data_IF_903153081244
#
_entry.id   IF_903153081244
#
_cell.length_a   1.000
_cell.length_b   1.000
_cell.length_c   1.000
_cell.angle_alpha   90.00
_cell.angle_beta   90.00
_cell.angle_gamma   90.00
#
_symmetry.space_group_name_H-M   'P 1'
#
loop_
_entity.id
_entity.type
_entity.pdbx_description
1 polymer ?
#
# COMPACT_ATOMS: atom_id res chain seq x y z
N UNK A 1 -10.75 21.00 29.15
CA UNK A 1 -10.99 21.85 27.74
C UNK A 1 -10.07 20.78 26.75
N UNK A 2 -10.59 20.72 25.89
CA UNK A 2 -10.69 19.40 24.70
C UNK A 2 -9.63 19.73 24.05
N UNK A 3 -8.92 18.74 23.64
CA UNK A 3 -7.93 18.82 22.59
C UNK A 3 -8.20 18.26 21.08
N UNK A 4 -8.17 19.03 19.80
CA UNK A 4 -8.57 18.38 18.79
C UNK A 4 -6.96 18.90 17.54
N UNK A 5 -6.43 17.39 17.57
CA UNK A 5 -5.53 17.17 16.71
C UNK A 5 -6.06 17.36 14.95
N UNK A 6 -5.61 18.43 14.43
CA UNK A 6 -5.80 18.24 12.68
C UNK A 6 -4.06 17.99 12.07
N UNK A 7 -4.64 16.80 11.95
CA UNK A 7 -3.31 15.96 10.66
C UNK A 7 -3.72 16.89 9.07
N UNK A 8 -2.57 17.06 8.53
CA UNK A 8 -2.56 17.77 7.37
C UNK A 8 -1.07 18.05 6.50
N UNK A 9 -0.70 18.07 5.60
CA UNK A 9 0.54 18.00 5.47
C UNK A 9 0.97 19.47 4.69
N UNK A 10 -0.47 20.00 4.05
CA UNK A 10 -0.27 21.04 3.36
C UNK A 10 -0.47 22.54 4.40
N UNK A 11 1.20 23.13 4.57
CA UNK A 11 1.40 23.96 6.13
C UNK A 11 0.73 25.25 5.68
N UNK A 12 0.34 25.60 4.62
CA UNK A 12 -0.69 26.75 4.55
C UNK A 12 -2.53 26.70 5.04
N UNK A 13 -2.75 25.50 4.52
CA UNK A 13 -3.92 25.06 4.80
C UNK A 13 -4.44 24.72 6.14
N UNK A 14 -3.24 24.35 6.60
CA UNK A 14 -3.05 23.78 8.09
C UNK A 14 -3.42 25.06 9.26
N UNK A 15 -2.18 26.20 8.60
CA UNK A 15 -2.41 27.59 9.18
C UNK A 15 -3.52 28.01 8.91
N UNK A 16 -4.31 28.06 8.13
CA UNK A 16 -5.52 28.93 7.72
C UNK A 16 -7.07 27.80 8.49
N UNK A 17 -6.66 26.90 8.79
CA UNK A 17 -7.18 26.12 9.40
C UNK A 17 -7.22 26.31 11.02
N UNK A 18 -6.06 26.54 11.27
CA UNK A 18 -5.82 26.96 13.08
C UNK A 18 -6.35 28.00 13.15
N UNK A 19 -5.47 29.26 12.46
CA UNK A 19 -6.47 30.74 12.77
C UNK A 19 -7.68 30.55 12.42
N UNK A 20 -8.55 29.62 11.80
CA UNK A 20 -10.18 30.24 11.80
C UNK A 20 -10.96 29.92 12.36
N UNK A 21 -10.36 28.66 12.96
CA UNK A 21 -10.69 27.85 14.49
C UNK A 21 -10.30 28.42 15.44
N UNK A 22 -9.69 29.84 15.87
CA UNK A 22 -9.57 30.26 16.89
C UNK A 22 -10.62 31.21 17.51
N UNK A 23 -11.24 31.57 16.60
CA UNK A 23 -12.95 31.36 17.15
C UNK A 23 -13.92 30.83 17.77
N UNK A 24 -13.01 29.61 18.01
CA UNK A 24 -13.98 28.41 18.87
C UNK A 24 -13.00 28.13 20.04
N UNK A 25 -12.06 29.12 19.88
CA UNK A 25 -10.86 28.48 20.95
C UNK A 25 -11.91 28.56 22.58
N UNK A 26 -12.91 28.68 22.66
CA UNK A 26 -13.75 28.87 24.43
C UNK A 26 -14.46 27.03 24.06
N UNK A 27 -14.39 26.82 23.37
CA UNK A 27 -14.83 25.19 22.80
C UNK A 27 -13.77 24.09 23.58
N UNK A 28 -12.63 24.35 22.46
CA UNK A 28 -11.47 23.60 22.30
C UNK A 28 -10.25 24.08 21.85
N UNK A 29 -9.12 23.38 22.06
CA UNK A 29 -7.81 23.78 21.59
C UNK A 29 -7.36 22.96 20.81
N UNK A 30 -6.87 23.57 19.67
CA UNK A 30 -6.47 23.02 18.58
C UNK A 30 -5.04 22.33 18.42
N UNK A 31 -4.43 21.26 17.93
CA UNK A 31 -2.87 20.63 18.38
C UNK A 31 -2.77 20.47 16.58
N UNK A 32 -1.99 20.70 15.85
CA UNK A 32 -1.44 20.76 14.35
C UNK A 32 -0.07 19.64 14.16
N UNK A 33 -0.60 18.57 13.43
CA UNK A 33 0.85 17.59 12.72
C UNK A 33 1.16 18.02 11.56
N UNK A 34 2.36 17.94 10.52
CA UNK A 34 2.27 17.73 9.27
C UNK A 34 1.86 16.67 8.42
N UNK A 35 2.05 15.60 8.98
CA UNK A 35 2.13 14.06 8.39
C UNK A 35 1.74 13.06 10.00
N UNK A 36 1.09 11.99 9.27
CA UNK A 36 0.53 10.78 9.90
C UNK A 36 2.11 10.24 11.25
N UNK A 37 3.26 10.72 11.00
CA UNK A 37 4.09 10.48 11.90
C UNK A 37 4.05 11.55 13.41
N UNK A 38 3.99 12.71 12.62
CA UNK A 38 3.87 13.74 13.84
C UNK A 38 2.34 13.74 14.21
N UNK A 39 1.85 13.29 13.59
CA UNK A 39 0.28 12.93 14.70
C UNK A 39 -0.01 11.89 15.64
N UNK A 40 0.84 10.41 15.08
CA UNK A 40 0.96 9.61 16.53
C UNK A 40 1.57 9.89 17.78
N UNK A 41 3.11 11.15 17.46
CA UNK A 41 3.96 11.90 18.46
C UNK A 41 2.84 12.69 19.31
N UNK A 42 1.92 13.64 18.87
CA UNK A 42 1.22 13.81 19.65
C UNK A 42 -0.06 13.52 19.83
N UNK A 43 0.01 12.50 19.96
CA UNK A 43 -1.22 11.41 20.69
C UNK A 43 -0.44 10.53 21.75
N UNK A 44 0.59 10.29 21.37
CA UNK A 44 1.44 9.26 22.54
C UNK A 44 1.87 10.67 24.29
N UNK A 45 2.33 11.91 23.20
CA UNK A 45 2.41 12.68 24.51
C UNK A 45 1.36 13.74 24.86
N UNK A 46 0.01 13.86 24.58
CA UNK A 46 -0.61 14.46 24.78
C UNK A 46 -2.23 13.66 24.59
N UNK A 47 -3.37 14.21 25.70
CA UNK A 47 -4.49 13.59 25.30
C UNK A 47 -5.41 14.20 24.68
N UNK A 48 -5.73 13.63 23.30
CA UNK A 48 -6.15 14.50 22.55
C UNK A 48 -8.33 13.76 22.51
N UNK A 49 -8.50 14.34 22.38
CA UNK A 49 -10.14 14.12 21.90
C UNK A 49 -10.87 13.99 20.91
N UNK A 50 -10.20 14.42 19.87
CA UNK A 50 -10.87 14.15 18.48
C UNK A 50 -9.55 14.43 17.40
N UNK A 51 -9.23 12.98 16.61
CA UNK A 51 -8.55 13.48 15.27
C UNK A 51 -9.25 13.67 13.98
N UNK A 52 -8.37 15.01 13.83
CA UNK A 52 -8.94 15.19 11.85
C UNK A 52 -7.83 15.06 11.31
N UNK A 53 -7.72 13.94 9.91
CA UNK A 53 -6.93 14.01 9.24
C UNK A 53 -7.27 14.01 7.81
N UNK A 54 -6.03 14.34 6.83
CA UNK A 54 -6.39 14.25 5.46
C UNK A 54 -5.82 12.78 5.23
N UNK A 55 -6.15 12.12 4.40
CA UNK A 55 -6.09 10.56 3.93
C UNK A 55 -4.41 10.73 2.81
N UNK A 56 -4.36 11.98 2.16
CA UNK A 56 -3.26 11.98 1.35
C UNK A 56 -2.20 12.67 2.27
N UNK A 57 -1.18 12.27 2.60
CA UNK A 57 0.13 13.23 3.32
C UNK A 57 1.11 12.21 3.30
N UNK A 58 2.30 12.60 3.01
CA UNK A 58 3.78 12.46 2.98
C UNK A 58 4.33 11.50 4.08
N UNK A 59 5.30 10.65 3.61
CA UNK A 59 5.85 10.06 5.31
C UNK A 59 5.10 9.34 5.95
N UNK A 60 3.67 9.20 6.19
CA UNK A 60 2.78 8.33 6.54
C UNK A 60 1.45 9.01 6.39
N UNK A 61 0.48 7.95 5.63
CA UNK A 61 -0.25 8.83 4.93
C UNK A 61 -1.58 8.40 6.33
N UNK A 62 -2.59 9.46 5.85
CA UNK A 62 -3.60 8.89 6.72
C UNK A 62 -4.39 7.84 6.87
N UNK A 63 -4.04 7.00 6.33
CA UNK A 63 -4.80 5.64 6.43
C UNK A 63 -3.75 5.04 7.30
N UNK A 64 -2.52 4.93 7.21
CA UNK A 64 -1.73 4.20 7.80
C UNK A 64 -2.40 4.42 9.76
N UNK A 65 -1.87 6.41 10.00
CA UNK A 65 -2.80 6.96 10.76
C UNK A 65 -4.27 6.33 11.46
N UNK A 66 -4.73 6.38 10.83
CA UNK A 66 -6.18 5.64 11.10
C UNK A 66 -5.73 4.24 11.74
N UNK A 67 -5.07 3.41 10.99
CA UNK A 67 -4.80 1.94 11.13
C UNK A 67 -4.07 1.96 12.62
N UNK A 68 -3.61 3.08 12.91
CA UNK A 68 -3.03 3.17 14.14
C UNK A 68 -3.99 3.40 15.42
N UNK A 69 -4.39 4.19 14.85
CA UNK A 69 -4.79 5.32 15.97
C UNK A 69 -6.43 4.26 16.10
N UNK A 70 -7.05 3.41 15.39
CA UNK A 70 -7.89 2.07 15.24
C UNK A 70 -7.46 1.17 16.68
N UNK A 71 -6.12 0.84 16.34
CA UNK A 71 -5.66 -0.28 17.33
C UNK A 71 -5.26 0.24 18.60
N UNK A 72 -4.84 1.40 19.17
CA UNK A 72 -4.38 1.75 20.36
C UNK A 72 -4.96 2.84 20.67
N UNK A 73 -5.77 3.55 20.02
CA UNK A 73 -7.22 4.87 20.49
C UNK A 73 -8.70 4.53 19.75
N UNK A 74 -8.98 3.13 19.99
CA UNK A 74 -10.08 2.80 19.46
C UNK A 74 -11.71 3.47 20.00
N UNK A 75 -11.68 4.30 20.78
CA UNK A 75 -12.41 5.52 21.86
C UNK A 75 -11.89 6.93 21.59
N UNK A 76 -11.12 6.96 20.61
CA UNK A 76 -10.80 8.40 19.64
C UNK A 76 -11.59 8.55 18.65
N UNK A 77 -12.99 9.32 18.58
CA UNK A 77 -13.61 10.19 17.26
C UNK A 77 -12.46 10.67 16.33
N UNK A 78 -13.01 10.39 15.26
CA UNK A 78 -12.07 10.42 14.20
C UNK A 78 -13.25 11.32 12.91
N UNK A 79 -12.92 12.19 12.30
CA UNK A 79 -12.98 13.28 11.15
C UNK A 79 -11.79 12.68 9.96
N UNK A 80 -12.45 12.78 9.12
CA UNK A 80 -11.44 12.51 7.67
C UNK A 80 -11.75 13.53 6.40
N UNK A 81 -11.08 14.25 6.68
CA UNK A 81 -10.99 15.36 4.93
C UNK A 81 -10.70 14.63 3.96
N UNK A 82 -11.52 14.92 3.08
CA UNK A 82 -10.97 14.18 1.80
C UNK A 82 -11.41 15.38 0.50
N UNK A 83 -9.99 14.87 -0.79
CA UNK A 83 -10.62 16.18 -2.02
C UNK A 83 -11.59 15.81 -2.83
N UNK A 84 -12.48 14.44 -2.45
CA UNK A 84 -12.93 13.53 -3.28
C UNK A 84 -14.31 14.11 -3.60
N UNK A 85 -14.97 14.29 -4.11
CA UNK A 85 -16.29 14.46 -4.84
C UNK A 85 -17.09 13.14 -5.37
N UNK A 86 -17.87 12.43 -4.26
CA UNK A 86 -18.72 11.22 -4.64
C UNK A 86 -19.43 10.91 -4.29
N UNK A 87 -20.94 12.09 -4.08
CA UNK A 87 -22.01 11.70 -3.06
C UNK A 87 -22.66 10.50 -3.22
N UNK A 88 -22.59 10.10 -4.18
CA UNK A 88 -22.96 8.50 -4.16
C UNK A 88 -22.78 7.93 -3.24
N UNK A 89 -21.64 7.80 -2.88
CA UNK A 89 -20.68 6.66 -2.38
C UNK A 89 -21.09 6.88 -1.16
N UNK A 90 -20.98 8.11 -0.16
CA UNK A 90 -21.21 8.45 0.50
C UNK A 90 -22.59 8.39 1.33
N UNK A 91 -23.52 8.45 0.35
CA UNK A 91 -24.63 7.86 0.92
C UNK A 91 -25.03 6.43 1.26
N UNK A 92 -23.81 5.63 1.79
CA UNK A 92 -23.99 4.22 1.12
C UNK A 92 -23.02 3.60 2.47
N UNK A 93 -22.28 4.48 3.65
CA UNK A 93 -21.49 4.54 4.44
C UNK A 93 -21.64 4.42 5.81
N UNK A 94 -21.81 3.72 6.61
CA UNK A 94 -22.42 3.72 8.11
C UNK A 94 -22.21 4.95 8.86
N UNK A 95 -23.02 5.98 8.99
CA UNK A 95 -23.42 6.78 9.78
C UNK A 95 -22.17 6.71 11.08
N UNK A 96 -22.26 6.11 11.87
CA UNK A 96 -22.17 5.64 12.86
C UNK A 96 -20.74 6.18 13.44
N UNK A 97 -19.94 6.70 13.20
CA UNK A 97 -18.23 6.20 13.83
C UNK A 97 -17.26 7.14 13.14
N UNK A 98 -17.26 7.51 11.63
CA UNK A 98 -16.50 8.78 11.24
C UNK A 98 -17.25 9.19 10.38
N UNK A 99 -16.88 10.88 10.67
CA UNK A 99 -17.62 11.89 10.43
C UNK A 99 -16.77 11.92 8.77
N UNK A 100 -17.30 12.38 7.77
CA UNK A 100 -16.09 12.61 6.35
C UNK A 100 -16.85 13.85 6.31
N UNK A 101 -15.17 14.90 5.72
CA UNK A 101 -15.64 16.17 5.88
C UNK A 101 -14.83 16.21 4.15
N UNK A 102 -15.83 16.54 3.20
CA UNK A 102 -15.31 16.84 1.60
C UNK A 102 -14.78 18.09 1.28
N UNK A 103 -13.33 18.57 1.28
CA UNK A 103 -12.72 19.81 0.51
C UNK A 103 -13.42 20.12 -0.85
N UNK A 104 -13.73 21.43 -1.07
CA UNK A 104 -13.52 21.93 0.06
C UNK A 104 -14.70 22.45 1.07
N UNK A 105 -14.54 23.06 2.19
CA UNK A 105 -15.42 22.86 3.38
C UNK A 105 -15.20 24.52 3.78
N UNK A 106 -15.99 24.68 4.56
CA UNK A 106 -15.94 26.03 5.67
C UNK A 106 -15.38 25.89 7.22
N UNK A 107 -14.60 26.89 7.73
CA UNK A 107 -14.51 26.48 8.95
C UNK A 107 -15.07 26.29 9.79
N UNK A 108 -16.72 26.78 9.72
CA UNK A 108 -17.62 26.54 10.85
C UNK A 108 -18.45 25.17 10.35
N UNK A 109 -18.02 24.41 8.99
CA UNK A 109 -18.76 23.23 8.60
C UNK A 109 -17.62 21.89 9.35
N UNK A 110 -16.51 22.81 9.18
CA UNK A 110 -15.49 21.85 10.54
C UNK A 110 -15.65 22.02 11.74
N UNK A 111 -16.11 22.78 12.69
CA UNK A 111 -15.79 23.23 13.66
C UNK A 111 -16.79 22.88 14.29
N UNK A 112 -18.33 22.97 13.49
CA UNK A 112 -19.36 21.98 13.88
C UNK A 112 -19.51 20.59 13.93
N UNK A 113 -18.79 19.78 13.13
CA UNK A 113 -18.58 18.10 12.86
C UNK A 113 -17.52 17.87 14.33
N UNK A 114 -16.71 18.77 14.63
CA UNK A 114 -16.12 19.03 15.50
C UNK A 114 -16.89 18.73 16.95
N UNK A 115 -17.43 19.99 17.69
CA UNK A 115 -18.29 19.97 18.59
C UNK A 115 -19.22 18.56 18.57
N UNK A 116 -19.89 18.49 17.57
CA UNK A 116 -20.70 16.97 17.47
C UNK A 116 -19.97 15.82 17.85
N UNK A 117 -18.73 15.87 17.14
CA UNK A 117 -17.41 14.52 17.50
C UNK A 117 -17.59 14.83 19.24
N UNK A 118 -17.77 16.19 19.78
CA UNK A 118 -17.03 16.00 21.24
C UNK A 118 -18.62 15.80 21.81
N UNK A 119 -19.17 16.14 21.77
CA UNK A 119 -20.79 16.15 22.58
C UNK A 119 -20.83 14.59 23.00
N UNK A 120 -20.67 13.64 21.97
CA UNK A 120 -21.11 12.12 22.66
C UNK A 120 -22.48 12.00 23.27
N UNK A 121 -23.81 12.09 22.74
CA UNK A 121 -24.44 11.26 22.88
C UNK A 121 -24.55 10.10 22.06
N UNK A 122 -23.48 9.30 21.69
CA UNK A 122 -23.68 8.18 21.00
C UNK A 122 -24.83 7.03 21.19
N UNK A 123 -25.62 6.47 21.23
CA UNK A 123 -26.22 5.36 21.87
C UNK A 123 -25.84 4.65 21.66
N UNK A 124 -25.95 3.87 23.67
CA UNK A 124 -25.83 2.34 23.74
C UNK A 124 -25.47 1.47 22.96
N UNK A 125 -24.26 1.03 22.39
CA UNK A 125 -23.95 0.10 21.52
C UNK A 125 -23.44 0.74 20.16
N UNK A 126 -22.57 1.41 20.16
CA UNK A 126 -22.02 1.97 19.06
C UNK A 126 -20.21 1.39 19.27
N UNK A 127 -20.27 0.76 18.00
CA UNK A 127 -19.19 0.01 17.86
C UNK A 127 -17.70 1.23 17.73
N UNK A 128 -16.59 0.69 18.59
CA UNK A 128 -15.62 1.56 18.93
C UNK A 128 -14.33 1.14 17.87
N UNK A 129 -13.98 2.09 17.14
CA UNK A 129 -13.01 2.72 16.39
C UNK A 129 -13.62 2.19 14.84
N UNK A 130 -12.89 2.85 13.55
CA UNK A 130 -13.61 2.43 12.22
C UNK A 130 -13.86 0.99 11.97
N UNK A 131 -15.04 1.06 11.66
CA UNK A 131 -15.31 -0.74 11.50
C UNK A 131 -14.60 -0.79 10.07
N UNK A 132 -13.83 -2.17 10.17
CA UNK A 132 -13.57 -2.86 9.30
C UNK A 132 -14.03 -2.31 7.85
N UNK A 133 -15.39 -2.70 7.32
CA UNK A 133 -16.40 -2.22 6.53
C UNK A 133 -16.03 -0.87 6.02
N UNK A 134 -16.26 0.22 6.88
CA UNK A 134 -16.17 1.58 6.86
C UNK A 134 -14.58 1.62 6.36
N UNK A 135 -13.78 1.31 6.48
CA UNK A 135 -12.10 1.18 6.49
C UNK A 135 -12.00 0.65 4.81
N UNK A 136 -12.61 -0.12 4.85
CA UNK A 136 -12.28 -1.31 3.30
C UNK A 136 -13.17 -0.30 2.24
N UNK A 137 -14.00 0.88 2.63
CA UNK A 137 -14.69 1.38 1.60
C UNK A 137 -13.99 2.74 1.50
N UNK A 138 -13.28 3.17 2.47
CA UNK A 138 -12.16 4.35 2.00
C UNK A 138 -11.37 4.25 1.03
N UNK A 139 -10.56 2.69 1.43
CA UNK A 139 -9.92 2.27 0.50
C UNK A 139 -10.22 2.05 -1.06
N UNK A 140 -11.75 1.79 -1.12
CA UNK A 140 -12.29 1.93 -2.52
C UNK A 140 -12.66 2.95 -3.23
N UNK A 141 -12.62 3.97 -2.11
CA UNK A 141 -13.07 5.04 -2.93
C UNK A 141 -11.81 6.22 -3.03
N UNK A 142 -10.84 6.44 -2.23
CA UNK A 142 -9.14 6.84 -2.41
C UNK A 142 -8.78 5.82 -3.80
N UNK A 143 -9.17 5.27 -4.45
CA UNK A 143 -8.62 3.94 -5.13
C UNK A 143 -7.27 3.98 -4.93
N UNK A 144 -6.84 3.01 -3.78
CA UNK A 144 -6.24 2.88 -2.99
C UNK A 144 -5.19 1.26 -3.43
N UNK A 145 -4.37 1.44 -4.13
CA UNK A 145 -3.93 -0.02 -4.14
C UNK A 145 -2.92 -0.65 -2.80
N UNK A 146 -3.25 -1.58 -1.89
CA UNK A 146 -2.54 -1.94 -0.94
C UNK A 146 -2.69 -3.36 -0.74
N UNK A 147 -1.50 -3.60 0.38
CA UNK A 147 -2.38 -5.25 0.27
C UNK A 147 -1.88 -4.81 1.95
N UNK A 148 -3.05 -5.63 3.09
CA UNK A 148 -3.36 -5.62 4.17
C UNK A 148 -3.34 -6.73 4.87
N UNK A 149 -2.96 -7.02 5.97
CA UNK A 149 -3.00 -7.75 7.30
C UNK A 149 -3.86 -7.46 8.20
N UNK A 150 -5.39 -8.48 8.19
CA UNK A 150 -6.31 -7.98 9.30
C UNK A 150 -6.54 -8.97 10.64
N UNK A 151 -5.98 -8.39 11.29
CA UNK A 151 -6.07 -9.45 12.63
C UNK A 151 -7.40 -9.20 13.68
N UNK A 152 -7.63 -10.01 14.16
CA UNK A 152 -8.82 -10.22 15.39
C UNK A 152 -8.24 -11.16 16.16
N UNK A 153 -8.47 -10.96 17.60
CA UNK A 153 -8.32 -12.16 18.91
C UNK A 153 -9.03 -13.33 19.03
N UNK A 154 -7.91 -14.11 18.61
CA UNK A 154 -8.16 -15.57 18.60
C UNK A 154 -8.92 -16.39 17.21
N UNK A 155 -8.78 -15.29 15.91
CA UNK A 155 -8.57 -15.99 14.74
C UNK A 155 -7.03 -15.49 14.46
N UNK A 156 -6.86 -16.19 13.43
CA UNK A 156 -5.66 -16.27 12.10
C UNK A 156 -6.03 -15.02 11.59
N UNK A 157 -4.90 -14.05 11.25
CA UNK A 157 -4.63 -13.21 10.10
C UNK A 157 -5.54 -13.25 8.92
N UNK A 158 -6.26 -12.14 8.47
CA UNK A 158 -6.66 -12.66 7.10
C UNK A 158 -5.69 -11.30 6.59
N UNK A 159 -5.52 -11.75 4.66
CA UNK A 159 -5.07 -10.68 4.13
C UNK A 159 -5.68 -10.01 3.10
N UNK A 160 -6.07 -9.05 2.83
CA UNK A 160 -6.79 -8.08 1.88
C UNK A 160 -5.72 -7.66 0.42
N UNK A 161 -6.18 -8.30 -0.67
CA UNK A 161 -5.39 -7.52 -1.78
C UNK A 161 -5.99 -6.59 -2.49
N UNK A 162 -5.85 -5.09 -2.82
CA UNK A 162 -6.53 -3.98 -3.17
C UNK A 162 -6.02 -3.20 -4.21
N UNK A 163 -6.12 -3.54 -5.71
CA UNK A 163 -5.98 -2.69 -6.74
C UNK A 163 -6.78 -1.69 -7.43
N UNK A 164 -6.06 -0.53 -7.22
CA UNK A 164 -6.77 0.73 -7.54
C UNK A 164 -8.19 0.97 -6.76
N UNK A 165 -8.33 0.80 -5.58
CA UNK A 165 -9.49 0.79 -4.74
C UNK A 165 -10.32 -0.75 -5.31
N UNK A 166 -9.91 -1.43 -6.34
CA UNK A 166 -10.93 -2.98 -6.02
C UNK A 166 -10.45 -3.84 -5.82
N UNK A 167 -11.36 -4.68 -4.65
CA UNK A 167 -11.07 -6.12 -3.71
C UNK A 167 -10.56 -6.60 -5.03
N UNK A 168 -9.25 -7.39 -4.62
CA UNK A 168 -8.81 -8.13 -6.10
C UNK A 168 -8.37 -9.46 -5.78
N UNK A 169 -8.01 -9.68 -4.48
CA UNK A 169 -7.93 -11.35 -3.77
C UNK A 169 -7.59 -10.87 -2.10
N UNK A 170 -7.97 -12.05 -1.49
CA UNK A 170 -7.84 -12.06 0.03
C UNK A 170 -7.64 -13.62 0.04
N UNK A 171 -7.01 -13.89 1.39
CA UNK A 171 -6.20 -15.03 2.29
C UNK A 171 -7.07 -15.26 3.61
N UNK A 172 -7.58 -16.49 4.26
CA UNK A 172 -7.77 -16.40 5.22
C UNK A 172 -7.64 -18.14 5.88
N UNK A 173 -6.72 -18.74 6.79
CA UNK A 173 -6.42 -19.52 7.07
C UNK A 173 -6.31 -20.70 5.33
N UNK A 174 -6.80 -21.54 4.85
CA UNK A 174 -7.03 -22.44 3.90
C UNK A 174 -7.33 -21.42 3.22
N UNK A 175 -8.46 -20.33 3.37
CA UNK A 175 -9.39 -19.86 1.88
C UNK A 175 -8.30 -18.73 1.54
N UNK A 176 -9.15 -19.15 0.14
CA UNK A 176 -8.61 -17.88 -1.08
C UNK A 176 -9.61 -16.71 -1.73
N UNK A 177 -9.61 -15.93 -2.26
CA UNK A 177 -10.22 -15.40 -2.67
C UNK A 177 -11.63 -14.52 -2.42
N UNK A 178 -13.00 -14.87 -2.95
CA UNK A 178 -13.93 -14.12 -2.55
C UNK A 178 -14.44 -14.92 -1.30
N UNK A 179 -14.56 -15.96 -0.92
CA UNK A 179 -14.72 -16.71 0.29
C UNK A 179 -13.99 -16.10 1.24
N UNK A 180 -12.35 -16.05 1.02
CA UNK A 180 -11.76 -15.49 2.05
C UNK A 180 -11.68 -14.08 2.84
N UNK A 181 -12.38 -12.64 1.26
CA UNK A 181 -13.04 -11.77 1.91
C UNK A 181 -13.84 -11.72 2.48
N UNK A 182 -14.87 -12.54 3.02
CA UNK A 182 -16.10 -12.23 3.50
C UNK A 182 -16.04 -12.73 4.70
N UNK A 183 -15.11 -13.83 5.15
CA UNK A 183 -14.33 -14.45 6.24
C UNK A 183 -13.92 -12.85 6.85
N UNK A 184 -12.95 -12.59 6.22
CA UNK A 184 -11.68 -11.13 6.79
C UNK A 184 -13.09 -9.88 6.90
N UNK A 185 -13.81 -10.02 5.97
CA UNK A 185 -14.78 -8.45 6.35
C UNK A 185 -15.21 -8.42 7.37
N UNK A 186 -15.73 -9.83 8.05
CA UNK A 186 -16.39 -10.17 9.09
C UNK A 186 -16.20 -10.42 10.77
N UNK A 187 -14.46 -10.32 10.34
CA UNK A 187 -13.63 -9.99 11.78
C UNK A 187 -13.92 -8.58 12.57
N UNK A 188 -14.57 -9.25 13.94
CA UNK A 188 -14.54 -8.56 14.95
C UNK A 188 -13.38 -8.08 15.62
N UNK A 189 -13.44 -6.08 15.42
CA UNK A 189 -12.65 -5.97 16.83
C UNK A 189 -11.19 -5.37 15.61
N UNK A 190 -10.93 -5.70 14.50
CA UNK A 190 -9.75 -6.09 13.63
C UNK A 190 -8.61 -4.71 13.92
N UNK A 191 -7.71 -5.80 13.90
CA UNK A 191 -6.23 -4.60 13.88
C UNK A 191 -6.05 -4.70 12.27
N UNK A 192 -5.43 -3.68 12.01
CA UNK A 192 -5.15 -3.39 10.67
C UNK A 192 -3.85 -2.88 10.86
N UNK A 193 -3.12 -3.87 9.48
CA UNK A 193 -1.45 -3.16 9.19
C UNK A 193 -1.48 -3.12 7.98
N UNK A 194 -0.88 -2.57 7.29
CA UNK A 194 -0.77 -2.25 5.63
C UNK A 194 0.73 -2.91 5.69
N UNK A 195 1.03 -4.26 4.43
CA UNK A 195 2.22 -4.69 4.09
C UNK A 195 2.51 -3.95 2.89
N UNK A 196 3.49 -4.24 2.67
CA UNK A 196 4.60 -4.27 1.11
C UNK A 196 3.66 -4.69 0.31
N UNK A 197 3.04 -3.93 -1.13
CA UNK A 197 2.43 -4.43 -1.99
C UNK A 197 3.58 -5.81 -2.67
N UNK A 198 3.08 -6.90 -3.04
CA UNK A 198 3.35 -8.14 -3.93
C UNK A 198 4.56 -8.20 -4.57
N UNK A 199 5.65 -8.40 -4.59
CA UNK A 199 6.17 -8.02 -6.24
C UNK A 199 5.87 -8.86 -7.25
N UNK A 200 5.10 -9.94 -7.12
CA UNK A 200 4.61 -10.56 -8.37
C UNK A 200 3.25 -10.32 -8.24
N UNK A 201 2.62 -10.32 -9.79
CA UNK A 201 0.95 -10.23 -9.80
C UNK A 201 0.21 -11.17 -9.60
N UNK A 202 -0.51 -10.42 -8.30
CA UNK A 202 -1.57 -11.12 -7.71
C UNK A 202 -2.75 -11.37 -8.76
N UNK A 203 -3.10 -12.81 -8.50
CA UNK A 203 -3.86 -13.50 -8.82
C UNK A 203 -5.39 -12.38 -8.77
N UNK A 204 -6.58 -12.16 -10.00
CA UNK A 204 -8.01 -11.62 -9.61
C UNK A 204 -8.33 -13.08 -8.93
N UNK A 205 -9.08 -12.61 -7.98
CA UNK A 205 -9.67 -14.28 -7.58
C UNK A 205 -10.86 -13.63 -6.72
N UNK A 206 -11.36 -12.37 -6.43
CA UNK A 206 -12.74 -12.06 -6.05
C UNK A 206 -13.19 -10.58 -7.72
N UNK A 207 -14.36 -11.46 -7.81
CA UNK A 207 -15.09 -10.90 -8.98
C UNK A 207 -15.79 -9.74 -8.56
N UNK A 208 -16.65 -10.09 -7.04
CA UNK A 208 -17.78 -8.87 -6.59
C UNK A 208 -17.50 -7.87 -6.17
N UNK A 209 -18.14 -6.43 -6.32
CA UNK A 209 -17.74 -5.28 -5.91
C UNK A 209 -17.90 -5.52 -4.26
N UNK A 210 -17.04 -4.41 -3.69
CA UNK A 210 -16.66 -3.87 -2.23
C UNK A 210 -17.71 -3.79 -1.42
N UNK A 211 -18.90 -3.37 -2.29
CA UNK A 211 -20.26 -3.16 -1.94
C UNK A 211 -20.94 -4.88 -1.68
N UNK A 212 -20.82 -5.19 -2.22
CA UNK A 212 -21.97 -6.43 -2.40
C UNK A 212 -20.95 -7.75 -1.37
N UNK A 213 -19.97 -7.33 -1.15
CA UNK A 213 -18.82 -8.35 -0.13
C UNK A 213 -19.23 -7.64 1.27
N UNK A 214 -19.21 -6.62 1.43
CA UNK A 214 -19.39 -6.13 2.79
C UNK A 214 -21.06 -6.09 3.33
N UNK A 215 -22.21 -5.99 2.18
CA UNK A 215 -23.15 -6.51 2.57
C UNK A 215 -23.44 -8.12 2.59
N UNK A 216 -22.98 -9.24 2.29
CA UNK A 216 -22.68 -10.50 2.26
C UNK A 216 -22.24 -10.55 3.66
N UNK A 217 -21.13 -9.97 3.61
CA UNK A 217 -20.30 -10.12 5.16
C UNK A 217 -21.22 -9.88 6.61
N UNK A 218 -21.83 -8.88 6.48
CA UNK A 218 -22.85 -8.28 7.50
C UNK A 218 -23.80 -9.55 7.11
N UNK A 219 -24.44 -9.71 6.18
CA UNK A 219 -25.97 -10.69 6.47
C UNK A 219 -25.12 -12.18 6.74
N UNK A 220 -23.68 -12.68 6.58
CA UNK A 220 -23.63 -13.86 7.42
C UNK A 220 -23.19 -14.01 8.22
N UNK A 221 -23.06 -12.28 9.10
CA UNK A 221 -22.86 -12.72 10.53
C UNK A 221 -23.91 -12.61 11.36
N UNK A 222 -25.18 -11.62 10.46
CA UNK A 222 -26.26 -12.03 11.35
C UNK A 222 -26.86 -12.97 11.34
N UNK A 223 -26.88 -13.87 10.18
CA UNK A 223 -27.20 -15.49 9.64
C UNK A 223 -26.54 -16.50 11.08
N UNK A 224 -25.41 -16.37 11.40
CA UNK A 224 -24.36 -16.86 12.85
C UNK A 224 -25.19 -16.77 14.06
N UNK A 225 -25.76 -15.43 14.09
CA UNK A 225 -26.20 -14.78 15.01
C UNK A 225 -27.55 -15.57 15.31
N UNK A 226 -28.22 -15.70 14.19
CA UNK A 226 -29.69 -16.37 14.52
C UNK A 226 -29.97 -17.54 14.96
N UNK A 227 -29.29 -18.61 14.27
CA UNK A 227 -28.76 -19.78 14.87
C UNK A 227 -28.35 -20.18 16.05
N UNK A 228 -27.76 -19.67 16.89
CA UNK A 228 -27.63 -19.66 18.65
C UNK A 228 -28.58 -19.62 19.24
N UNK A 229 -29.62 -18.75 18.90
CA UNK A 229 -30.81 -18.80 19.84
C UNK A 229 -31.53 -19.59 19.37
N UNK A 230 -31.64 -20.66 18.54
CA UNK A 230 -32.61 -21.88 18.06
C UNK A 230 -30.97 -23.12 17.97
N UNK A 231 -30.76 -23.98 19.37
CA UNK A 231 -30.56 -25.32 19.20
C UNK A 231 -29.28 -25.83 20.28
N UNK A 232 -29.92 -26.26 21.13
CA UNK A 232 -28.91 -26.75 22.42
C UNK A 232 -29.01 -28.49 21.24
N UNK A 233 -27.54 -28.88 21.66
CA UNK A 233 -26.93 -30.22 21.39
C UNK A 233 -26.39 -30.36 19.81
N UNK A 234 -24.99 -30.86 20.04
CA UNK A 234 -24.41 -31.69 19.42
C UNK A 234 -23.94 -30.78 17.98
N UNK A 235 -22.40 -30.76 17.79
CA UNK A 235 -21.66 -32.20 17.41
C UNK A 235 -20.32 -31.13 18.06
N UNK A 236 -19.87 -31.60 18.79
CA UNK A 236 -18.36 -32.57 19.34
C UNK A 236 -17.88 -33.01 18.35
N UNK A 237 -16.89 -32.78 17.21
CA UNK A 237 -15.96 -33.87 16.86
C UNK A 237 -14.86 -33.23 15.73
N UNK A 238 -13.86 -33.27 16.73
CA UNK A 238 -12.64 -33.48 16.35
C UNK A 238 -11.42 -32.59 15.48
N UNK A 239 -10.69 -31.36 15.98
CA UNK A 239 -9.62 -31.60 14.84
C UNK A 239 -8.43 -31.74 15.97
N UNK A 240 -8.01 -32.67 15.31
CA UNK A 240 -6.92 -33.48 15.74
C UNK A 240 -5.46 -32.84 15.00
N UNK A 241 -4.84 -32.95 15.45
CA UNK A 241 -3.24 -32.63 15.99
C UNK A 241 -2.81 -33.19 14.26
N UNK A 242 -2.00 -31.90 13.47
CA UNK A 242 -1.36 -31.62 12.61
C UNK A 242 -0.41 -30.00 12.44
N UNK A 243 0.38 -29.70 13.13
CA UNK A 243 0.61 -28.33 13.36
C UNK A 243 2.63 -29.10 12.94
N UNK A 244 3.03 -28.94 11.73
CA UNK A 244 4.53 -28.98 11.27
C UNK A 244 4.31 -27.00 10.57
N UNK A 245 5.46 -26.95 11.60
CA UNK A 245 6.30 -25.98 11.92
C UNK A 245 6.49 -25.02 10.48
N UNK A 246 6.59 -23.72 10.33
CA UNK A 246 7.20 -22.61 9.39
C UNK A 246 6.84 -22.65 7.94
N UNK A 247 5.44 -22.58 7.06
CA UNK A 247 5.33 -22.16 6.06
C UNK A 247 4.71 -21.11 6.15
N UNK A 248 5.36 -19.76 4.92
CA UNK A 248 3.93 -18.29 4.37
C UNK A 248 3.23 -18.74 3.49
N UNK A 249 2.26 -17.89 4.15
CA UNK A 249 0.69 -18.71 3.48
C UNK A 249 0.74 -18.56 1.92
N UNK A 250 0.50 -19.52 1.20
CA UNK A 250 0.67 -19.93 -0.26
C UNK A 250 -0.42 -19.05 -1.08
N UNK A 251 0.21 -17.74 -1.52
CA UNK A 251 -0.91 -16.77 -2.03
C UNK A 251 0.22 -16.59 -3.84
N UNK A 252 1.00 -17.66 -3.88
CA UNK A 252 1.60 -17.76 -5.30
C UNK A 252 1.98 -19.27 -5.85
N UNK A 253 1.18 -19.48 -6.73
CA UNK A 253 1.38 -20.62 -7.66
C UNK A 253 2.74 -20.44 -8.46
N UNK A 254 3.73 -21.72 -8.37
CA UNK A 254 4.10 -22.02 -9.47
C UNK A 254 3.64 -22.02 -10.66
N UNK A 255 4.17 -21.95 -11.86
CA UNK A 255 3.99 -22.14 -13.44
C UNK A 255 2.71 -21.05 -13.94
N UNK A 256 3.09 -20.42 -14.61
CA UNK A 256 2.93 -20.22 -15.52
C UNK A 256 4.24 -19.35 -16.59
N UNK A 257 4.20 -20.30 -17.27
CA UNK A 257 5.23 -20.09 -18.50
C UNK A 257 5.01 -19.19 -19.77
N UNK A 258 5.97 -17.48 -19.09
CA UNK A 258 5.38 -16.38 -20.52
C UNK A 258 6.19 -17.01 -21.25
N UNK A 259 5.64 -17.52 -22.54
CA UNK A 259 6.29 -17.74 -24.23
C UNK A 259 7.11 -16.50 -24.58
N UNK A 260 7.26 -15.70 -24.04
CA UNK A 260 8.61 -14.53 -24.03
C UNK A 260 9.58 -14.11 -23.15
N UNK A 261 9.52 -14.60 -22.05
CA UNK A 261 10.64 -14.46 -21.16
C UNK A 261 11.86 -15.09 -21.90
N UNK A 262 12.04 -16.17 -22.63
CA UNK A 262 13.31 -16.77 -22.89
C UNK A 262 14.11 -16.26 -23.73
N UNK A 263 13.50 -15.03 -24.80
CA UNK A 263 14.34 -13.78 -25.22
C UNK A 263 15.30 -13.32 -24.37
N UNK A 264 14.54 -12.41 -23.49
CA UNK A 264 15.31 -11.81 -22.73
C UNK A 264 16.38 -12.44 -21.17
N UNK A 265 15.95 -13.56 -21.00
CA UNK A 265 16.70 -14.27 -20.10
C UNK A 265 17.74 -14.69 -20.83
N UNK A 266 17.44 -15.38 -22.16
CA UNK A 266 18.76 -15.38 -22.99
C UNK A 266 20.04 -13.73 -23.29
N UNK A 267 19.19 -13.35 -23.79
CA UNK A 267 20.12 -11.88 -23.27
C UNK A 267 20.66 -11.05 -22.67
N UNK A 268 19.68 -11.53 -21.41
CA UNK A 268 20.53 -11.17 -19.92
C UNK A 268 22.19 -12.22 -19.68
N UNK A 269 21.68 -13.49 -20.50
CA UNK A 269 22.67 -14.49 -20.00
C UNK A 269 23.88 -14.25 -21.06
N UNK A 270 23.85 -13.93 -22.15
CA UNK A 270 24.79 -13.56 -23.33
C UNK A 270 26.13 -12.17 -23.03
N UNK A 271 24.77 -11.81 -22.08
CA UNK A 271 25.41 -10.01 -21.90
C UNK A 271 26.70 -10.57 -20.15
N UNK A 272 25.95 -11.54 -19.75
CA UNK A 272 26.84 -11.74 -18.49
C UNK A 272 28.07 -12.53 -18.64
N UNK A 273 28.31 -13.28 -19.98
CA UNK A 273 29.56 -13.55 -20.36
C UNK A 273 31.06 -12.77 -20.40
N UNK A 274 30.10 -11.49 -20.58
CA UNK A 274 31.53 -10.02 -21.06
C UNK A 274 32.30 -10.03 -19.20
N UNK A 275 33.10 -10.26 -19.59
CA UNK A 275 34.43 -10.05 -18.60
C UNK A 275 34.44 -8.49 -17.57
N UNK A 276 33.99 -8.96 -16.61
CA UNK A 276 33.73 -7.81 -15.22
C UNK A 276 32.11 -7.23 -15.36
N UNK A 277 31.38 -8.23 -15.80
CA UNK A 277 30.06 -8.19 -15.51
C UNK A 277 29.82 -9.51 -14.59
N UNK A 278 28.90 -8.73 -13.24
CA UNK A 278 28.27 -10.29 -12.28
C UNK A 278 27.14 -10.37 -12.16
N UNK A 279 26.19 -9.40 -13.35
CA UNK A 279 24.91 -9.65 -12.93
C UNK A 279 23.98 -8.91 -14.06
N UNK A 280 23.21 -9.20 -14.89
CA UNK A 280 22.05 -8.44 -16.22
C UNK A 280 21.25 -8.41 -15.38
N UNK A 281 20.15 -7.49 -15.66
CA UNK A 281 19.01 -7.38 -15.86
C UNK A 281 18.33 -6.67 -17.11
N UNK A 282 17.10 -7.17 -17.50
CA UNK A 282 16.61 -6.72 -18.45
C UNK A 282 15.25 -5.93 -18.58
N UNK A 283 14.78 -4.45 -17.94
CA UNK A 283 13.96 -3.95 -17.84
C UNK A 283 13.25 -3.45 -19.26
N UNK A 284 11.66 -3.27 -19.39
CA UNK A 284 11.35 -2.50 -20.42
C UNK A 284 11.16 -1.51 -20.00
N UNK A 285 10.30 -0.33 -20.68
CA UNK A 285 10.03 0.94 -20.97
C UNK A 285 9.02 1.29 -19.51
N UNK A 286 8.36 0.35 -19.02
CA UNK A 286 7.83 0.51 -17.55
C UNK A 286 8.38 0.38 -16.84
N UNK A 287 10.06 -0.08 -16.58
CA UNK A 287 10.59 -0.35 -15.48
C UNK A 287 10.29 -1.64 -14.90
N UNK A 288 9.24 -2.78 -15.82
CA UNK A 288 9.21 -3.92 -15.25
C UNK A 288 10.67 -5.52 -16.29
N UNK A 289 10.58 -6.00 -14.75
CA UNK A 289 11.93 -7.14 -15.38
C UNK A 289 11.41 -7.91 -16.18
N UNK A 290 12.15 -8.30 -17.21
CA UNK A 290 11.48 -8.96 -18.35
C UNK A 290 12.82 -10.37 -18.61
N UNK A 291 14.07 -10.17 -17.79
CA UNK A 291 15.12 -10.86 -17.50
C UNK A 291 15.99 -10.87 -16.87
N UNK A 292 16.50 -12.19 -16.46
CA UNK A 292 18.08 -11.49 -15.43
C UNK A 292 18.53 -12.70 -15.32
N UNK A 293 20.10 -12.62 -15.03
CA UNK A 293 21.12 -13.54 -14.57
C UNK A 293 21.54 -13.26 -14.00
N UNK A 294 22.28 -13.32 -12.92
CA UNK A 294 22.98 -12.93 -12.01
C UNK A 294 24.27 -14.39 -11.44
N UNK A 295 23.98 -15.36 -12.43
CA UNK A 295 24.69 -16.79 -12.09
C UNK A 295 25.02 -17.03 -10.15
N UNK A 296 26.00 -17.42 -9.94
CA UNK A 296 26.06 -17.51 -8.28
C UNK A 296 26.41 -16.37 -7.62
N UNK A 297 25.99 -15.33 -8.07
CA UNK A 297 26.53 -14.15 -6.98
C UNK A 297 25.84 -14.14 -5.51
N UNK A 298 24.36 -14.15 -6.03
CA UNK A 298 23.58 -14.55 -4.82
C UNK A 298 23.14 -13.06 -4.49
N UNK A 299 22.84 -12.20 -5.79
CA UNK A 299 22.12 -11.06 -5.57
C UNK A 299 20.92 -10.95 -6.04
N UNK A 300 20.40 -10.10 -5.19
CA UNK A 300 18.65 -9.86 -5.67
C UNK A 300 18.49 -8.67 -6.51
N UNK A 301 18.27 -9.73 -7.78
CA UNK A 301 18.18 -9.09 -8.85
C UNK A 301 16.76 -8.64 -9.28
N UNK A 302 15.85 -8.82 -7.96
CA UNK A 302 14.39 -8.13 -8.58
C UNK A 302 14.25 -6.88 -7.85
N UNK A 303 15.01 -7.34 -6.56
CA UNK A 303 15.00 -5.29 -5.96
C UNK A 303 16.43 -4.85 -6.16
N UNK A 304 16.95 -4.93 -7.05
CA UNK A 304 17.96 -4.36 -8.11
C UNK A 304 16.91 -3.47 -8.92
N UNK A 305 16.36 -4.55 -10.33
CA UNK A 305 15.47 -4.25 -10.44
C UNK A 305 14.77 -2.99 -10.36
N UNK A 306 13.68 -3.08 -8.69
CA UNK A 306 12.95 -1.73 -8.66
C UNK A 306 13.60 -1.02 -8.49
N UNK A 307 14.64 -0.79 -7.71
CA UNK A 307 15.45 0.43 -7.30
C UNK A 307 16.34 0.96 -8.25
N UNK A 308 16.34 0.56 -9.44
CA UNK A 308 16.67 1.13 -10.70
C UNK A 308 15.68 1.59 -11.67
N UNK A 309 14.96 1.30 -11.51
CA UNK A 309 13.73 1.13 -12.42
C UNK A 309 12.92 3.33 -11.77
N UNK A 310 12.97 3.33 -10.49
CA UNK A 310 12.53 4.42 -10.13
C UNK A 310 13.48 5.60 -10.47
N UNK A 311 14.93 4.77 -10.40
CA UNK A 311 16.06 6.23 -10.89
C UNK A 311 16.08 5.99 -12.08
N UNK A 312 15.52 5.14 -13.48
CA UNK A 312 15.28 5.43 -14.51
C UNK A 312 14.60 6.17 -15.42
N UNK A 313 13.45 6.02 -14.22
CA UNK A 313 12.45 7.01 -14.71
C UNK A 313 12.25 8.31 -14.23
N UNK A 314 13.09 8.35 -12.75
CA UNK A 314 13.57 10.27 -12.61
C UNK A 314 14.08 10.67 -13.77
N UNK A 315 15.28 9.66 -14.07
CA UNK A 315 16.20 10.23 -14.76
C UNK A 315 15.96 10.74 -16.23
N UNK A 316 14.78 9.42 -16.84
CA UNK A 316 14.02 10.12 -18.30
C UNK A 316 13.01 11.09 -17.85
N UNK A 317 12.22 11.52 -16.95
CA UNK A 317 12.00 12.64 -16.68
C UNK A 317 12.64 13.94 -16.92
N UNK A 318 13.67 14.02 -15.99
CA UNK A 318 14.78 14.87 -16.34
C UNK A 318 14.92 15.16 -18.17
N UNK A 319 15.64 14.02 -18.36
CA UNK A 319 15.79 14.30 -19.69
C UNK A 319 14.62 14.86 -20.75
N UNK A 320 13.61 14.19 -20.27
CA UNK A 320 11.88 15.32 -21.09
C UNK A 320 12.09 16.73 -20.53
N UNK A 321 12.54 16.98 -19.92
CA UNK A 321 12.56 18.39 -19.10
C UNK A 321 13.36 18.66 -19.78
N UNK A 322 14.81 18.07 -20.20
CA UNK A 322 15.79 19.11 -20.79
C UNK A 322 15.45 19.52 -22.63
N UNK A 323 14.65 18.92 -23.12
CA UNK A 323 14.66 18.52 -24.38
C UNK A 323 15.89 17.40 -24.80
N UNK A 324 16.76 16.55 -24.04
CA UNK A 324 17.34 16.31 -24.27
C UNK A 324 16.81 14.16 -24.49
N UNK A 325 15.79 14.06 -25.00
CA UNK A 325 15.84 12.66 -24.87
C UNK A 325 16.72 11.72 -25.98
N UNK A 326 16.74 10.83 -24.90
CA UNK A 326 17.46 9.45 -25.55
C UNK A 326 19.14 9.60 -24.86
N UNK A 327 19.79 8.43 -24.48
CA UNK A 327 20.63 7.75 -23.71
C UNK A 327 21.16 8.70 -22.28
N UNK A 328 20.46 8.87 -21.56
CA UNK A 328 20.25 8.71 -20.01
C UNK A 328 20.94 7.64 -18.87
N UNK A 329 22.14 7.60 -19.25
CA UNK A 329 22.74 6.62 -17.82
C UNK A 329 22.98 6.94 -16.90
N UNK A 330 22.12 5.82 -16.04
CA UNK A 330 22.06 5.96 -14.59
C UNK A 330 23.28 5.60 -13.65
N UNK A 331 24.27 5.89 -13.12
CA UNK A 331 25.57 5.48 -12.31
C UNK A 331 25.46 5.37 -11.13
N UNK A 332 25.36 4.33 -10.55
CA UNK A 332 25.13 4.07 -9.14
C UNK A 332 26.44 3.51 -8.62
N UNK A 333 27.49 4.41 -7.66
CA UNK A 333 28.47 4.17 -7.18
C UNK A 333 28.48 3.75 -5.96
N UNK A 334 28.25 2.65 -5.20
CA UNK A 334 28.24 2.26 -3.62
C UNK A 334 29.97 2.76 -3.08
N UNK A 335 29.44 3.06 -1.99
CA UNK A 335 30.90 3.34 -1.25
C UNK A 335 31.60 1.85 -0.32
N UNK A 336 32.80 1.82 -0.93
CA UNK A 336 34.04 1.06 -0.59
C UNK A 336 34.09 -0.05 -1.72
N UNK A 337 34.30 -1.17 -1.46
CA UNK A 337 34.65 -2.00 -2.44
C UNK A 337 33.27 -2.75 -3.33
N UNK A 338 32.59 -1.94 -3.59
CA UNK A 338 31.37 -2.57 -3.58
C UNK A 338 30.86 -2.40 -5.20
N UNK A 339 30.46 -3.59 -5.67
CA UNK A 339 30.18 -3.40 -7.35
C UNK A 339 29.55 -1.79 -7.82
N UNK A 340 29.49 -1.47 -8.96
CA UNK A 340 29.11 -0.27 -9.20
C UNK A 340 27.84 -1.02 -10.44
N UNK A 341 26.95 -0.14 -10.44
CA UNK A 341 25.51 -0.51 -11.18
C UNK A 341 25.11 0.86 -12.27
N UNK A 342 25.05 0.10 -13.06
CA UNK A 342 25.06 1.13 -14.65
C UNK A 342 23.53 0.45 -15.19
N UNK A 343 22.80 1.46 -15.88
CA UNK A 343 21.42 1.63 -16.26
C UNK A 343 21.67 2.09 -17.65
N UNK A 344 21.66 1.27 -18.87
CA UNK A 344 22.23 1.38 -20.28
C UNK A 344 20.80 1.41 -20.86
N UNK A 345 20.34 2.23 -22.19
CA UNK A 345 19.08 1.87 -22.70
C UNK A 345 19.39 0.86 -23.89
N UNK A 346 18.75 -0.16 -24.58
CA UNK A 346 19.58 -0.48 -25.90
C UNK A 346 18.81 0.16 -26.89
N UNK A 347 19.76 1.06 -27.49
CA UNK A 347 19.17 1.86 -29.15
C UNK A 347 18.02 3.07 -28.73
N UNK A 348 17.77 3.62 -29.37
CA UNK A 348 16.78 4.56 -29.76
C UNK A 348 15.46 4.54 -29.67
N UNK A 349 15.32 3.29 -30.22
CA UNK A 349 13.47 2.93 -30.56
C UNK A 349 13.21 1.53 -29.97
N UNK A 350 14.33 1.14 -29.44
CA UNK A 350 13.78 -0.08 -28.02
C UNK A 350 13.51 0.76 -26.54
N UNK A 351 11.78 0.16 -26.21
CA UNK A 351 11.50 0.23 -24.88
C UNK A 351 12.84 -0.30 -23.96
N UNK A 352 13.16 -1.18 -24.19
CA UNK A 352 14.10 -2.07 -23.54
C UNK A 352 15.71 -1.28 -22.08
N UNK A 353 15.36 -1.38 -21.25
CA UNK A 353 16.88 -0.66 -20.57
C UNK A 353 17.82 -1.79 -19.60
N UNK A 354 19.18 -1.87 -19.65
CA UNK A 354 19.91 -2.89 -19.09
C UNK A 354 20.14 -2.30 -17.82
N UNK A 355 19.98 -2.96 -17.36
CA UNK A 355 20.72 -2.86 -15.55
C UNK A 355 21.63 -4.00 -15.54
N UNK A 356 23.17 -3.47 -15.20
CA UNK A 356 24.44 -4.16 -14.96
C UNK A 356 25.11 -4.03 -13.97
N UNK A 357 25.45 -5.27 -13.23
CA UNK A 357 26.26 -4.91 -12.17
C UNK A 357 27.92 -5.40 -12.75
N UNK A 358 28.76 -4.47 -12.22
CA UNK A 358 30.27 -4.35 -12.57
C UNK A 358 31.26 -5.22 -11.57
N UNK A 359 31.89 -5.86 -11.80
CA UNK A 359 33.08 -6.41 -10.56
C UNK A 359 33.87 -5.17 -10.27
N UNK A 360 34.49 -4.94 -9.72
CA UNK A 360 35.25 -4.07 -8.77
C UNK A 360 36.89 -4.42 -9.12
N UNK A 361 36.89 -2.73 -9.60
CA UNK A 361 38.64 -2.63 -10.63
C UNK A 361 38.14 -2.26 -12.22
N UNK A 362 37.03 -2.69 -12.44
CA UNK A 362 36.03 -2.52 -14.14
C UNK A 362 36.72 -0.96 -14.42
N UNK A 363 37.08 -0.76 -15.22
CA UNK A 363 36.92 -0.03 -15.76
C UNK A 363 35.54 0.56 -16.83
N UNK A 364 34.79 1.59 -15.53
CA UNK A 364 33.41 1.66 -15.97
C UNK A 364 33.08 2.06 -17.49
N UNK A 365 33.64 2.77 -17.74
CA UNK A 365 33.68 3.49 -19.26
C UNK A 365 34.25 3.00 -20.43
N UNK A 366 35.12 1.81 -20.19
CA UNK A 366 35.41 1.17 -21.37
C UNK A 366 34.63 0.03 -21.42
N UNK A 367 34.19 -0.29 -20.24
CA UNK A 367 32.99 -1.58 -20.71
C UNK A 367 31.79 -1.44 -20.61
N UNK A 368 31.25 0.09 -20.58
CA UNK A 368 29.84 0.63 -21.40
C UNK A 368 29.96 0.49 -22.47
N UNK A 369 30.91 1.04 -23.21
CA UNK A 369 31.29 1.08 -24.57
C UNK A 369 31.54 -0.13 -25.30
N UNK A 370 31.93 -1.11 -24.77
CA UNK A 370 31.67 -2.59 -25.53
C UNK A 370 30.10 -3.34 -24.66
N UNK A 371 29.94 -2.92 -23.63
CA UNK A 371 28.14 -3.75 -23.23
C UNK A 371 27.28 -3.30 -24.04
N UNK A 372 27.26 -2.30 -24.55
CA UNK A 372 25.77 -1.44 -25.81
C UNK A 372 26.56 -2.26 -27.01
N UNK A 373 27.69 -2.11 -27.26
CA UNK A 373 27.89 -2.98 -29.11
C UNK A 373 27.29 -4.55 -28.40
N UNK A 374 27.62 -5.05 -27.58
CA UNK A 374 27.23 -6.56 -27.44
C UNK A 374 25.88 -6.13 -27.13
N UNK A 375 25.40 -5.36 -26.65
CA UNK A 375 23.88 -5.18 -26.61
C UNK A 375 23.00 -5.46 -27.76
N UNK A 376 23.49 -3.95 -28.65
CA UNK A 376 23.66 -4.35 -30.15
C UNK A 376 23.26 -5.58 -31.11
N UNK A 377 23.95 -5.87 -30.74
CA UNK A 377 24.48 -7.36 -31.09
C UNK A 377 23.42 -8.48 -31.08
N UNK A 378 23.05 -8.64 -29.61
CA UNK A 378 22.25 -9.67 -29.30
C UNK A 378 20.96 -9.54 -29.25
N UNK A 379 20.59 -7.75 -29.12
CA UNK A 379 18.75 -7.80 -29.54
C UNK A 379 18.62 -7.43 -30.99
N UNK A 380 19.75 -7.89 -31.70
CA UNK A 380 19.05 -7.59 -32.80
C UNK A 380 18.92 -6.01 -33.70
N UNK A 381 19.91 -5.30 -33.10
CA UNK A 381 19.51 -3.46 -32.85
C UNK A 381 20.65 -2.98 -33.70
#
# INVERSE_FOLDING_TARGET
MDNVLIAEDESRFLYFLEEALEEFSDRFRVLTAGNGLEALAVLESKSVSVLVTDLNMPRMDGFTLLSHVNERYPDLPIIVMTGYDRPEIRAKLPKDLVSFLEKPFSPDKLANAIIAALARDAPEGAVKGISLPSFLQLIGMEQKTCLMEVSSKGQPPGILYFEKGVPFDAVFGPLTGQEAALKVIGLENPGIKFLKPPSKKVKRRISSSLANLVMDATRAKDEFETDLVGGDEAVSRSWGNGLSEGGEPDLFSEDEQDEDSGTHDELARGLSEMAGCLAVAVLDGSGSLKGSFAGDSGIDMKGLASAASDCIMASQNVARALNAPGETELFIRLPGDFPAVAAVPVGRDSDLTLVVILAFGVDEKAFLGQFRARAGELAGL
#
